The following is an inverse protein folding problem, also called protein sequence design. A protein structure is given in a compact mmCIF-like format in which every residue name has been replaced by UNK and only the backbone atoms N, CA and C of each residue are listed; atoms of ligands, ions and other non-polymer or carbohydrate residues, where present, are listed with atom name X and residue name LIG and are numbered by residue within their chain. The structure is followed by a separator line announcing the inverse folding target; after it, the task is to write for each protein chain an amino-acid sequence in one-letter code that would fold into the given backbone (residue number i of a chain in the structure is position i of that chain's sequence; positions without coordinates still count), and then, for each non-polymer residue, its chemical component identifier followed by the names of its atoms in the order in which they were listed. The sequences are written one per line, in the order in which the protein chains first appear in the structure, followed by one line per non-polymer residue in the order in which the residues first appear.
data_IF_027052220700
#
_entry.id   IF_027052220700
#
_cell.length_a   1.000
_cell.length_b   1.000
_cell.length_c   1.000
_cell.angle_alpha   90.00
_cell.angle_beta   90.00
_cell.angle_gamma   90.00
#
_symmetry.space_group_name_H-M   'P 1'
#
loop_
_entity.id
_entity.type
_entity.pdbx_description
1 polymer ?
#
# COMPACT_ATOMS: atom_id res chain seq x y z
N UNK A 1 -20.74 -19.08 11.73
CA UNK A 1 -20.85 -17.98 12.56
C UNK A 1 -20.98 -16.31 11.83
N UNK A 2 -21.60 -15.30 12.37
CA UNK A 2 -21.66 -14.11 12.30
C UNK A 2 -20.90 -13.02 12.59
N UNK A 3 -20.27 -12.41 12.14
CA UNK A 3 -19.97 -10.94 13.78
C UNK A 3 -21.31 -10.38 14.24
N UNK A 4 -21.20 -9.65 15.35
CA UNK A 4 -21.91 -8.75 15.63
C UNK A 4 -22.75 -7.85 14.71
N UNK A 5 -24.38 -7.96 14.01
CA UNK A 5 -25.02 -6.82 13.72
C UNK A 5 -24.89 -5.69 13.58
N UNK A 6 -24.25 -5.14 14.51
CA UNK A 6 -23.54 -3.69 14.75
C UNK A 6 -21.96 -3.76 14.02
N UNK A 7 -21.43 -4.55 13.24
CA UNK A 7 -20.29 -4.55 12.58
C UNK A 7 -20.36 -3.29 11.73
N UNK A 8 -19.22 -2.94 11.34
CA UNK A 8 -18.96 -1.29 10.63
C UNK A 8 -17.98 -1.92 9.74
N UNK A 9 -17.96 -2.03 9.05
CA UNK A 9 -16.44 -1.88 7.99
C UNK A 9 -15.24 -0.53 8.11
N UNK A 10 -14.32 -1.09 8.00
CA UNK A 10 -13.10 0.12 8.36
C UNK A 10 -13.46 1.83 7.47
N UNK A 11 -13.40 2.82 7.78
CA UNK A 11 -13.09 3.73 7.84
C UNK A 11 -12.55 4.27 6.56
N UNK A 12 -11.58 4.61 5.52
CA UNK A 12 -10.63 4.86 4.46
C UNK A 12 -9.76 5.65 5.53
N UNK A 13 -8.67 5.51 5.78
CA UNK A 13 -7.98 6.19 6.15
C UNK A 13 -6.90 6.85 5.47
N UNK A 14 -7.23 8.13 5.44
CA UNK A 14 -6.30 9.07 4.72
C UNK A 14 -4.94 9.44 5.07
N UNK A 15 -4.42 9.51 4.30
CA UNK A 15 -2.76 10.30 5.34
C UNK A 15 -2.80 11.68 5.22
N UNK A 16 -3.24 12.07 6.70
CA UNK A 16 -3.75 13.43 7.01
C UNK A 16 -2.33 14.28 7.18
N UNK A 17 -2.69 15.50 6.43
CA UNK A 17 -1.37 16.63 6.43
C UNK A 17 -0.97 17.04 7.85
N UNK A 18 -1.30 16.43 8.74
CA UNK A 18 -0.84 16.81 10.27
C UNK A 18 0.59 16.14 10.61
N UNK A 19 1.42 16.56 10.47
CA UNK A 19 2.46 16.27 11.55
C UNK A 19 2.20 15.44 12.55
N UNK A 20 1.96 14.59 12.95
CA UNK A 20 1.73 13.47 13.94
C UNK A 20 3.41 13.73 14.79
N UNK A 21 3.51 13.62 15.51
CA UNK A 21 5.04 13.77 16.20
C UNK A 21 4.85 12.00 16.42
N UNK A 22 6.77 11.49 16.53
CA UNK A 22 6.95 10.10 16.89
C UNK A 22 6.14 9.57 18.14
N UNK A 23 6.36 10.41 19.32
CA UNK A 23 5.74 9.34 20.90
C UNK A 23 3.81 9.23 20.34
N UNK A 24 2.89 10.76 19.40
CA UNK A 24 1.84 9.82 18.94
C UNK A 24 1.62 8.66 18.34
N UNK A 25 2.69 8.66 17.40
CA UNK A 25 2.79 7.65 16.27
C UNK A 25 2.99 6.37 16.97
N UNK A 26 3.71 6.33 17.85
CA UNK A 26 4.29 4.77 18.51
C UNK A 26 3.22 4.74 19.50
N UNK A 27 2.60 5.82 20.00
CA UNK A 27 1.12 5.33 21.22
C UNK A 27 0.34 4.69 20.18
N UNK A 28 0.10 5.40 19.17
CA UNK A 28 -1.02 4.97 17.90
C UNK A 28 -0.85 3.12 17.45
N UNK A 29 0.61 3.04 17.24
CA UNK A 29 0.95 1.67 17.24
C UNK A 29 0.91 0.81 18.11
N UNK A 30 0.94 1.28 19.93
CA UNK A 30 0.99 0.07 20.94
C UNK A 30 -0.59 0.50 21.09
N UNK A 31 -1.25 0.97 20.99
CA UNK A 31 -2.85 0.70 20.43
C UNK A 31 -3.32 -0.23 19.90
N UNK A 32 -2.82 0.15 18.05
CA UNK A 32 -2.77 -1.17 17.62
C UNK A 32 -2.77 -2.64 18.05
N UNK A 33 -1.69 -3.19 18.53
CA UNK A 33 -1.17 -4.43 19.29
C UNK A 33 -1.69 -4.39 20.06
N UNK A 34 -2.13 -3.69 21.37
CA UNK A 34 -3.23 -3.96 22.38
C UNK A 34 -4.73 -4.68 21.48
N UNK A 35 -5.06 -3.52 20.86
CA UNK A 35 -6.31 -3.41 20.18
C UNK A 35 -6.41 -4.61 19.74
N UNK A 36 -5.61 -5.47 19.52
CA UNK A 36 -5.87 -7.16 18.96
C UNK A 36 -6.02 -8.15 20.05
N UNK A 37 -5.99 -7.80 21.34
CA UNK A 37 -5.90 -8.33 22.44
C UNK A 37 -7.78 -8.03 23.03
N UNK A 38 -8.87 -6.98 21.92
CA UNK A 38 -9.26 -6.55 22.52
C UNK A 38 -10.99 -7.11 21.37
N UNK A 39 -10.62 -8.40 20.62
CA UNK A 39 -11.96 -8.76 19.56
C UNK A 39 -12.23 -8.37 18.31
N UNK A 40 -12.20 -6.71 18.39
CA UNK A 40 -12.39 -6.24 17.25
C UNK A 40 -11.94 -4.19 17.08
N UNK A 41 -10.93 -4.26 16.03
CA UNK A 41 -10.05 -2.61 16.36
C UNK A 41 -10.96 -2.10 15.37
N UNK A 42 -11.42 -1.26 15.18
CA UNK A 42 -11.91 -0.01 14.18
C UNK A 42 -12.50 -0.80 12.77
N UNK A 43 -13.31 -2.01 13.68
CA UNK A 43 -14.15 -3.03 12.42
C UNK A 43 -13.35 -3.95 11.66
N UNK A 44 -11.93 -3.70 12.14
CA UNK A 44 -10.92 -5.26 12.29
C UNK A 44 -11.02 -6.56 13.24
N UNK A 45 -11.37 -7.63 12.82
CA UNK A 45 -11.69 -8.73 13.65
C UNK A 45 -9.99 -8.90 13.83
N UNK A 46 -10.18 -9.53 15.43
CA UNK A 46 -8.26 -9.87 15.44
C UNK A 46 -7.52 -11.08 14.95
N UNK A 47 -8.53 -12.28 13.88
CA UNK A 47 -8.63 -13.00 12.97
C UNK A 47 -7.49 -12.41 11.31
N UNK A 48 -7.74 -10.77 11.66
CA UNK A 48 -7.12 -9.97 10.48
C UNK A 48 -6.24 -9.12 11.41
N UNK A 49 -5.77 -9.34 12.06
CA UNK A 49 -4.85 -8.55 12.92
C UNK A 49 -3.44 -7.91 11.98
N UNK A 50 -2.74 -6.97 11.70
CA UNK A 50 -1.65 -7.03 11.02
C UNK A 50 -0.48 -7.73 11.92
N UNK A 51 -0.25 -8.04 12.78
CA UNK A 51 0.71 -8.91 13.01
C UNK A 51 0.16 -10.33 12.47
N UNK A 52 -0.84 -10.96 12.60
CA UNK A 52 -1.30 -11.92 12.29
C UNK A 52 -1.13 -12.74 10.40
N UNK A 53 -1.38 -10.89 9.75
CA UNK A 53 -0.98 -10.94 8.10
C UNK A 53 0.60 -11.14 8.55
N UNK A 54 1.38 -9.98 8.63
CA UNK A 54 2.73 -10.32 8.95
C UNK A 54 3.43 -11.68 8.92
N UNK A 55 3.19 -12.61 10.17
CA UNK A 55 3.03 -13.81 10.47
C UNK A 55 2.94 -14.72 9.52
N UNK A 56 2.20 -14.59 8.78
CA UNK A 56 1.63 -15.85 7.79
C UNK A 56 0.63 -16.66 8.05
N UNK A 57 -0.13 -15.91 9.18
CA UNK A 57 -1.10 -16.81 10.46
C UNK A 57 -2.54 -16.66 9.34
N UNK A 58 -2.95 -16.32 8.31
CA UNK A 58 -4.08 -16.04 7.72
C UNK A 58 -4.00 -16.51 6.22
N UNK A 59 -5.17 -16.96 5.52
CA UNK A 59 -5.07 -17.57 3.86
C UNK A 59 -5.91 -16.46 3.26
N UNK A 60 -5.31 -16.57 1.80
CA UNK A 60 -5.93 -15.78 0.83
C UNK A 60 -7.42 -15.42 0.63
N UNK A 61 -7.68 -14.04 0.47
CA UNK A 61 -6.69 -13.28 -0.07
C UNK A 61 -6.27 -12.17 1.21
N UNK A 62 -5.41 -13.00 2.06
CA UNK A 62 -5.21 -11.84 3.30
C UNK A 62 -3.87 -12.21 3.53
N UNK A 63 -2.61 -12.69 2.52
CA UNK A 63 -1.83 -12.97 3.13
C UNK A 63 -0.60 -11.93 2.55
N UNK A 64 0.37 -12.08 3.31
CA UNK A 64 1.39 -11.20 3.28
C UNK A 64 1.63 -10.61 1.81
N UNK A 65 1.44 -11.17 0.93
CA UNK A 65 1.70 -11.69 -0.33
C UNK A 65 0.91 -10.79 -1.20
N UNK A 66 -0.84 -11.35 -0.66
CA UNK A 66 -1.50 -10.18 -1.25
C UNK A 66 -1.65 -9.13 -0.51
N UNK A 67 -1.12 -8.75 0.69
CA UNK A 67 -0.83 -7.03 1.11
C UNK A 67 0.03 -6.52 0.03
N UNK A 68 1.00 -7.18 0.26
CA UNK A 68 2.37 -6.60 -0.83
C UNK A 68 1.58 -6.52 -2.35
N UNK A 69 1.02 -6.95 -2.87
CA UNK A 69 0.08 -6.50 -4.19
C UNK A 69 -0.44 -5.67 -3.77
N UNK A 70 -1.59 -5.61 -2.65
CA UNK A 70 -2.54 -4.20 -2.90
C UNK A 70 -0.94 -3.18 -2.32
N UNK A 71 0.00 -2.95 -1.91
CA UNK A 71 0.53 -1.75 -1.51
C UNK A 71 1.18 -1.55 -2.61
N UNK A 72 1.66 -2.24 -3.88
CA UNK A 72 2.07 -2.27 -5.28
C UNK A 72 1.20 -2.04 -6.45
N UNK A 73 0.06 -2.25 -6.48
CA UNK A 73 -0.76 -2.17 -7.52
C UNK A 73 -1.96 -1.10 -7.34
N UNK A 74 -2.52 -0.57 -5.78
CA UNK A 74 -3.39 0.27 -5.44
C UNK A 74 -2.78 1.08 -4.56
N UNK A 75 -2.35 1.05 -3.41
CA UNK A 75 -1.55 2.11 -2.43
C UNK A 75 -0.01 2.63 -3.17
N UNK A 76 0.03 2.02 -3.74
CA UNK A 76 1.82 2.83 -4.62
C UNK A 76 2.38 3.07 -3.44
N UNK A 77 2.54 2.07 -2.20
CA UNK A 77 3.47 2.39 -1.32
C UNK A 77 4.62 0.97 -0.56
N UNK A 78 4.52 0.44 -1.64
CA UNK A 78 4.95 -1.30 -1.23
C UNK A 78 6.57 -1.21 -0.72
N UNK A 79 6.79 0.03 -0.79
CA UNK A 79 8.77 -0.04 -0.33
C UNK A 79 8.38 0.18 1.07
N UNK A 80 7.03 0.55 1.98
CA UNK A 80 6.86 0.78 3.62
C UNK A 80 7.20 -0.89 3.83
N UNK A 81 6.64 -1.92 3.53
CA UNK A 81 6.66 -3.22 3.48
C UNK A 81 7.89 -3.76 3.36
N UNK A 82 8.48 -3.78 2.41
CA UNK A 82 9.78 -4.35 2.36
C UNK A 82 10.79 -3.62 2.68
N UNK A 83 10.93 -2.38 3.12
CA UNK A 83 11.93 -2.03 4.11
C UNK A 83 11.51 -2.78 5.64
N UNK A 84 10.37 -2.66 5.83
CA UNK A 84 9.85 -3.45 7.27
C UNK A 84 10.34 -4.66 7.61
N UNK A 85 9.66 -5.57 6.61
CA UNK A 85 10.09 -6.99 6.39
C UNK A 85 12.05 -7.43 6.74
N UNK A 86 12.99 -6.47 5.30
CA UNK A 86 14.16 -6.23 5.64
C UNK A 86 14.37 -5.99 7.09
N UNK A 87 13.95 -4.53 7.43
CA UNK A 87 14.67 -4.54 9.15
C UNK A 87 14.07 -5.69 10.20
N UNK A 88 12.95 -6.08 9.94
CA UNK A 88 12.61 -7.64 10.52
C UNK A 88 14.03 -8.84 11.00
N UNK A 89 13.87 -8.81 9.52
CA UNK A 89 15.26 -9.91 9.47
C UNK A 89 16.78 -9.19 9.65
N UNK A 90 16.69 -8.07 9.91
CA UNK A 90 18.15 -7.40 9.78
C UNK A 90 17.93 -7.25 11.44
N UNK A 91 17.36 -6.93 12.14
CA UNK A 91 17.43 -7.16 13.79
C UNK A 91 17.59 -8.91 14.03
N UNK A 92 17.16 -9.47 13.28
CA UNK A 92 17.36 -11.13 13.97
C UNK A 92 18.47 -11.39 13.30
N UNK A 93 19.32 -11.17 12.26
CA UNK A 93 20.90 -11.09 11.99
C UNK A 93 21.88 -10.75 13.15
N UNK A 94 21.24 -9.16 12.84
CA UNK A 94 22.28 -8.60 13.99
C UNK A 94 22.40 -9.05 15.09
N UNK A 95 21.01 -9.61 15.64
CA UNK A 95 21.24 -9.84 17.24
C UNK A 95 22.02 -11.43 17.33
N UNK A 96 21.68 -12.66 16.52
CA UNK A 96 22.75 -13.38 15.85
C UNK A 96 23.78 -13.32 15.83
N UNK A 97 24.60 -12.39 15.69
CA UNK A 97 26.14 -12.13 15.71
C UNK A 97 27.04 -12.46 16.96
N UNK A 98 28.37 -12.46 17.06
CA UNK A 98 28.78 -12.58 17.65
C UNK A 98 29.17 -11.36 18.73
N UNK A 99 29.05 -11.72 19.85
CA UNK A 99 29.12 -10.34 21.07
C UNK A 99 30.21 -9.61 20.50
N UNK A 100 31.90 -9.99 20.04
CA UNK A 100 32.43 -9.19 19.32
C UNK A 100 32.27 -8.27 18.30
N UNK A 101 31.15 -9.21 16.98
CA UNK A 101 31.23 -8.60 15.90
C UNK A 101 30.05 -7.08 15.91
N UNK A 102 29.17 -7.39 17.03
CA UNK A 102 28.46 -6.43 17.58
C UNK A 102 28.73 -5.75 18.41
N UNK A 103 29.72 -5.43 19.15
CA UNK A 103 30.83 -4.86 20.01
C UNK A 103 31.34 -3.28 19.03
N UNK A 104 31.82 -3.71 17.55
CA UNK A 104 32.14 -2.71 16.86
C UNK A 104 30.90 -1.89 15.84
N UNK A 105 29.68 -1.98 16.59
CA UNK A 105 28.37 -1.40 15.95
C UNK A 105 27.62 -0.73 17.23
N UNK A 106 28.10 0.29 17.94
CA UNK A 106 27.20 0.69 19.23
C UNK A 106 26.07 0.97 19.14
N UNK A 107 25.58 1.13 19.83
CA UNK A 107 23.96 1.46 20.11
C UNK A 107 23.60 2.44 20.22
N UNK A 108 22.92 3.36 18.86
CA UNK A 108 22.43 4.61 18.73
C UNK A 108 21.43 4.97 19.33
N UNK A 109 21.59 6.32 20.62
CA UNK A 109 20.73 6.23 21.80
C UNK A 109 20.22 7.32 20.91
N UNK A 110 18.73 7.53 21.74
CA UNK A 110 17.78 9.17 21.68
C UNK A 110 18.76 10.17 22.40
N UNK A 111 19.83 9.91 22.94
CA UNK A 111 20.62 11.01 23.40
C UNK A 111 21.42 11.43 23.06
N UNK A 112 22.47 10.64 22.10
CA UNK A 112 22.92 11.16 20.98
C UNK A 112 22.43 11.65 20.16
N UNK A 113 20.92 10.97 19.29
CA UNK A 113 20.18 11.98 17.87
C UNK A 113 19.67 13.23 18.53
N UNK A 114 19.07 13.33 20.20
CA UNK A 114 18.69 15.14 20.30
C UNK A 114 20.19 15.51 20.27
N UNK A 115 21.43 15.32 20.85
CA UNK A 115 22.34 16.39 20.98
C UNK A 115 23.17 16.67 19.97
N UNK A 116 22.81 15.60 18.77
CA UNK A 116 23.25 15.83 17.42
C UNK A 116 22.30 16.90 16.54
N UNK A 117 21.07 16.68 17.01
CA UNK A 117 20.00 17.70 16.22
C UNK A 117 20.16 18.88 16.97
N UNK A 118 20.46 19.19 17.84
CA UNK A 118 20.84 20.48 18.49
C UNK A 118 22.04 20.82 18.64
N UNK A 119 23.07 19.94 17.76
CA UNK A 119 24.71 20.50 17.35
C UNK A 119 24.27 21.10 15.77
N UNK A 120 23.16 20.10 14.92
CA UNK A 120 23.37 20.98 13.64
C UNK A 120 22.79 22.31 13.42
N UNK A 121 21.53 22.39 14.65
CA UNK A 121 20.89 23.47 14.71
C UNK A 121 21.35 24.63 15.10
N UNK A 122 22.94 24.37 16.13
CA UNK A 122 23.47 25.49 16.45
C UNK A 122 24.73 26.00 15.67
N UNK A 123 25.24 24.46 14.64
CA UNK A 123 26.29 24.70 13.89
C UNK A 123 25.37 25.73 12.50
N UNK A 124 24.22 26.04 12.55
CA UNK A 124 23.77 26.55 11.36
C UNK A 124 23.72 28.44 11.78
N UNK A 125 24.21 28.66 12.95
CA UNK A 125 24.45 29.51 13.60
C UNK A 125 25.35 29.84 13.60
N UNK A 126 26.67 29.24 13.54
CA UNK A 126 27.73 29.82 12.99
C UNK A 126 28.29 30.02 11.77
N UNK A 127 27.65 30.78 10.75
CA UNK A 127 27.68 31.09 9.85
C UNK A 127 29.22 32.03 10.06
N UNK A 128 30.26 31.73 9.46
CA UNK A 128 31.56 32.22 9.15
C UNK A 128 31.37 33.40 9.08
N UNK A 129 32.06 34.79 10.27
CA UNK A 129 31.81 35.83 10.27
C UNK A 129 32.33 36.69 8.68
N UNK A 130 31.77 37.19 7.65
CA UNK A 130 32.03 38.08 6.72
C UNK A 130 33.34 38.19 6.82
N UNK A 131 33.97 38.30 7.64
CA UNK A 131 35.71 38.96 7.93
C UNK A 131 36.74 37.57 7.78
N UNK A 132 36.62 36.45 8.54
CA UNK A 132 36.68 35.30 8.27
C UNK A 132 36.54 34.48 7.11
N UNK A 133 35.74 34.19 6.02
CA UNK A 133 34.90 33.91 4.78
C UNK A 133 35.66 34.97 3.59
N UNK A 134 35.77 35.87 4.29
CA UNK A 134 37.53 36.74 2.85
C UNK A 134 38.73 36.60 3.27
N UNK A 135 39.18 36.23 4.66
CA UNK A 135 40.52 36.20 5.14
C UNK A 135 41.06 34.29 3.90
N UNK A 136 39.85 33.61 4.10
CA UNK A 136 40.12 32.31 3.29
C UNK A 136 40.06 32.38 1.73
N UNK A 137 39.46 33.40 1.31
CA UNK A 137 39.47 33.32 0.13
C UNK A 137 40.72 33.24 -0.82
N UNK A 138 41.07 32.51 -1.99
CA UNK A 138 41.95 32.53 -2.29
C UNK A 138 42.94 31.36 -1.49
N UNK A 139 42.71 30.83 -0.62
CA UNK A 139 43.52 29.54 -0.09
C UNK A 139 43.08 28.27 -0.07
N UNK A 140 44.00 27.12 -0.34
CA UNK A 140 43.78 25.71 -0.15
C UNK A 140 42.50 25.21 0.49
N UNK A 141 42.25 26.20 1.88
CA UNK A 141 41.06 25.97 2.45
C UNK A 141 39.89 26.99 2.04
N UNK A 142 40.00 27.36 1.09
CA UNK A 142 38.32 27.95 0.20
C UNK A 142 37.20 27.03 0.61
N UNK A 143 36.15 27.54 0.81
CA UNK A 143 34.87 26.11 0.69
C UNK A 143 35.13 26.43 -1.18
N UNK A 144 35.35 25.29 -1.99
CA UNK A 144 35.36 24.48 -2.68
C UNK A 144 33.87 25.17 -3.47
N UNK A 145 33.77 25.84 -4.68
CA UNK A 145 32.14 26.05 -5.49
C UNK A 145 31.44 24.97 -4.94
N UNK A 146 30.31 25.14 -4.35
CA UNK A 146 29.21 24.16 -4.64
C UNK A 146 29.40 23.84 -6.28
N UNK A 147 28.63 22.44 -6.23
CA UNK A 147 28.36 22.23 -8.02
C UNK A 147 27.67 22.94 -8.42
N UNK A 148 27.42 23.43 -9.34
CA UNK A 148 26.73 24.78 -9.92
C UNK A 148 25.00 23.54 -9.94
N UNK A 149 23.77 24.44 -9.52
CA UNK A 149 22.52 23.64 -9.68
C UNK A 149 22.27 23.39 -10.95
N UNK A 150 23.31 23.59 -12.25
CA UNK A 150 23.08 23.16 -13.60
C UNK A 150 22.72 21.50 -14.16
N UNK A 151 22.69 20.63 -12.66
CA UNK A 151 22.85 19.52 -13.13
C UNK A 151 21.36 18.65 -12.68
N UNK A 152 20.50 19.62 -11.35
CA UNK A 152 19.65 19.37 -11.19
C UNK A 152 18.26 18.97 -12.29
N UNK A 153 18.12 17.61 -13.14
CA UNK A 153 16.75 17.31 -14.06
C UNK A 153 15.84 18.31 -13.26
N UNK A 154 15.25 19.33 -13.97
CA UNK A 154 14.43 20.12 -13.68
C UNK A 154 12.95 18.83 -13.16
N UNK A 155 12.84 19.32 -11.70
CA UNK A 155 11.49 18.43 -11.41
C UNK A 155 10.17 18.49 -11.85
N UNK A 156 9.75 19.22 -12.96
CA UNK A 156 8.75 19.39 -13.61
C UNK A 156 8.82 19.17 -14.88
N UNK A 157 9.82 18.72 -15.67
CA UNK A 157 10.44 18.32 -16.92
C UNK A 157 9.68 16.69 -16.79
N UNK A 158 8.95 16.09 -17.44
CA UNK A 158 8.68 15.27 -18.42
C UNK A 158 9.01 15.07 -19.65
N UNK A 159 9.79 14.42 -19.99
CA UNK A 159 10.61 13.93 -21.56
C UNK A 159 8.90 13.39 -22.41
N UNK A 160 9.19 14.07 -23.87
CA UNK A 160 7.84 13.33 -24.25
C UNK A 160 8.69 12.00 -24.52
N UNK A 161 7.65 10.76 -24.27
CA UNK A 161 7.62 9.31 -24.47
C UNK A 161 7.38 9.06 -26.15
N UNK A 162 8.61 8.69 -26.83
CA UNK A 162 9.13 7.55 -27.76
C UNK A 162 10.27 7.86 -28.69
N UNK A 163 11.06 6.48 -28.35
CA UNK A 163 12.39 6.41 -29.54
C UNK A 163 11.65 6.01 -31.01
N UNK A 164 11.80 6.88 -31.79
CA UNK A 164 11.19 6.80 -32.99
C UNK A 164 12.18 7.90 -33.80
N UNK A 165 13.15 7.45 -34.26
CA UNK A 165 14.28 8.52 -35.38
C UNK A 165 15.37 8.27 -35.36
N UNK A 166 15.89 7.68 -36.16
CA UNK A 166 17.70 7.77 -36.28
C UNK A 166 18.11 8.99 -36.62
N UNK A 167 19.34 9.18 -36.51
CA UNK A 167 20.29 10.11 -37.53
C UNK A 167 21.23 9.03 -38.16
N UNK A 168 21.27 9.50 -39.68
CA UNK A 168 22.38 9.07 -40.37
C UNK A 168 23.89 8.89 -40.16
N UNK A 169 24.29 7.56 -40.72
CA UNK A 169 25.94 7.26 -40.97
C UNK A 169 26.18 8.33 -41.22
N UNK A 170 27.53 7.84 -40.98
CA UNK A 170 28.70 7.93 -42.00
C UNK A 170 29.88 7.70 -41.54
N UNK A 171 31.05 6.54 -41.82
CA UNK A 171 32.70 6.25 -41.62
C UNK A 171 32.98 6.19 -40.20
N UNK A 172 33.59 4.73 -40.05
CA UNK A 172 34.56 4.09 -40.87
C UNK A 172 34.65 2.58 -40.23
N UNK A 173 34.84 1.78 -41.25
CA UNK A 173 35.21 0.15 -40.96
C UNK A 173 36.32 -0.24 -40.08
N UNK A 174 36.19 -1.00 -38.60
CA UNK A 174 37.36 -1.46 -38.31
C UNK A 174 36.89 -3.11 -37.70
N UNK A 175 37.10 -4.38 -37.65
CA UNK A 175 36.61 -5.61 -37.53
C UNK A 175 37.26 -5.90 -36.13
N UNK A 176 36.47 -6.27 -35.10
CA UNK A 176 36.81 -6.56 -34.16
C UNK A 176 35.38 -7.32 -33.27
N UNK A 177 35.39 -8.55 -33.30
CA UNK A 177 34.78 -9.65 -32.17
C UNK A 177 33.38 -9.08 -31.67
N UNK A 178 32.46 -10.17 -31.81
CA UNK A 178 31.23 -10.27 -31.31
C UNK A 178 31.66 -10.68 -29.76
N UNK A 179 31.06 -9.61 -28.70
CA UNK A 179 31.10 -9.89 -27.17
C UNK A 179 29.74 -9.47 -26.94
N UNK A 180 28.90 -10.34 -26.56
CA UNK A 180 27.60 -10.33 -26.36
C UNK A 180 27.36 -10.04 -25.23
N UNK A 181 27.18 -8.55 -24.33
CA UNK A 181 27.50 -8.62 -22.91
C UNK A 181 26.14 -6.87 -22.92
N UNK A 182 24.84 -7.47 -22.83
CA UNK A 182 24.48 -6.98 -22.74
C UNK A 182 24.12 -6.44 -21.27
N UNK A 183 25.09 -5.77 -20.52
CA UNK A 183 24.67 -6.03 -19.28
C UNK A 183 24.26 -4.55 -18.57
N UNK A 184 23.28 -4.31 -18.59
CA UNK A 184 22.41 -3.02 -18.11
C UNK A 184 23.73 -2.78 -17.01
N UNK A 185 23.54 -1.58 -16.96
CA UNK A 185 24.55 -0.74 -15.75
C UNK A 185 24.38 -0.98 -14.45
N UNK A 186 25.00 -2.02 -13.86
CA UNK A 186 25.27 -2.22 -12.32
C UNK A 186 25.23 -0.84 -11.51
N UNK A 187 24.25 -0.23 -11.13
CA UNK A 187 23.78 0.85 -10.26
C UNK A 187 24.87 0.83 -8.88
N UNK A 188 26.24 1.54 -9.09
CA UNK A 188 26.82 0.94 -7.85
C UNK A 188 26.64 1.82 -6.42
N UNK A 189 26.18 0.89 -5.45
CA UNK A 189 25.24 1.33 -4.43
C UNK A 189 25.75 2.13 -3.61
N UNK A 190 27.30 1.54 -3.26
CA UNK A 190 28.28 2.33 -2.65
C UNK A 190 28.42 4.19 -2.96
N UNK A 191 28.69 4.07 -4.34
CA UNK A 191 28.98 5.60 -4.60
C UNK A 191 27.50 6.12 -4.64
N UNK A 192 26.27 5.89 -4.57
CA UNK A 192 25.23 6.64 -4.25
C UNK A 192 24.98 6.58 -2.52
N UNK A 193 25.22 5.79 -1.88
CA UNK A 193 25.28 5.94 -0.62
C UNK A 193 26.30 7.53 0.12
N UNK A 194 27.49 7.07 -0.53
CA UNK A 194 28.59 8.36 -0.64
C UNK A 194 27.64 9.88 -0.96
N UNK A 195 27.32 9.75 -1.81
CA UNK A 195 26.40 10.79 -2.55
C UNK A 195 25.42 11.06 -1.44
N UNK A 196 24.90 10.21 -0.59
CA UNK A 196 23.81 10.47 0.13
C UNK A 196 24.04 11.06 0.79
N UNK A 197 25.51 10.70 1.83
CA UNK A 197 26.05 11.26 3.11
C UNK A 197 26.43 12.49 2.49
N UNK A 198 26.91 12.77 1.39
CA UNK A 198 27.82 14.44 0.72
C UNK A 198 25.98 15.36 0.91
N UNK A 199 25.15 14.82 0.28
CA UNK A 199 23.90 15.29 -0.24
C UNK A 199 23.47 16.00 1.48
N UNK A 200 23.20 15.23 2.19
CA UNK A 200 23.30 15.42 3.65
C UNK A 200 24.30 16.35 4.60
N UNK A 201 25.71 16.83 4.37
CA UNK A 201 26.42 17.70 4.49
C UNK A 201 27.07 16.74 5.53
N UNK A 202 27.33 15.33 5.25
CA UNK A 202 28.41 14.58 6.24
C UNK A 202 29.74 14.67 5.66
N UNK A 203 30.58 15.05 6.23
CA UNK A 203 32.26 15.25 5.26
C UNK A 203 33.32 14.02 6.12
N UNK A 204 32.55 12.74 6.71
CA UNK A 204 33.50 11.79 6.85
C UNK A 204 32.55 10.32 5.96
N UNK A 205 33.99 9.98 5.82
CA UNK A 205 34.02 8.16 5.58
C UNK A 205 32.99 7.41 6.71
N UNK A 206 32.17 6.84 6.56
CA UNK A 206 31.50 5.93 7.67
C UNK A 206 32.28 4.36 7.75
N UNK A 207 32.22 4.33 8.62
CA UNK A 207 33.33 3.42 9.52
C UNK A 207 33.16 1.71 9.01
N UNK A 208 34.31 1.18 7.58
CA UNK A 208 33.91 -0.02 7.36
C UNK A 208 34.15 -1.52 7.72
N UNK A 209 34.58 -1.01 9.31
CA UNK A 209 34.94 -2.19 9.86
C UNK A 209 33.37 -2.92 10.43
N UNK A 210 32.07 -1.75 10.65
CA UNK A 210 31.37 -3.06 11.25
C UNK A 210 30.63 -3.97 10.59
N UNK A 211 29.82 -4.26 11.64
CA UNK A 211 28.89 -5.75 10.18
C UNK A 211 28.07 -4.86 9.24
N UNK A 212 27.84 -5.71 8.67
CA UNK A 212 26.77 -5.27 7.48
C UNK A 212 26.82 -3.84 6.93
N UNK A 213 27.91 -3.38 6.44
CA UNK A 213 28.51 -1.99 5.79
C UNK A 213 27.65 -2.10 4.34
N UNK A 214 27.72 -3.00 3.86
CA UNK A 214 27.68 -3.11 2.33
C UNK A 214 26.15 -3.47 2.19
N UNK A 215 25.31 -3.88 3.23
CA UNK A 215 24.18 -4.05 3.28
C UNK A 215 23.22 -2.72 3.41
N UNK A 216 23.58 -2.10 4.39
CA UNK A 216 23.71 -0.99 4.90
C UNK A 216 23.30 0.16 4.04
N UNK A 217 25.27 0.71 3.04
CA UNK A 217 25.27 1.15 1.84
C UNK A 217 24.33 1.20 0.69
N UNK A 218 23.55 -0.76 0.21
CA UNK A 218 22.53 -0.85 -0.84
C UNK A 218 20.84 -0.44 -0.20
N UNK A 219 20.78 -0.30 1.23
CA UNK A 219 19.63 0.24 1.76
C UNK A 219 19.36 1.80 1.73
N UNK A 220 20.79 2.58 1.91
CA UNK A 220 20.59 4.15 1.82
C UNK A 220 20.46 4.02 0.27
N UNK A 221 21.02 3.36 -0.55
CA UNK A 221 20.72 3.51 -2.09
C UNK A 221 19.36 3.49 -2.45
N UNK A 222 18.47 2.41 -2.01
CA UNK A 222 17.45 1.98 -2.64
C UNK A 222 16.34 3.11 -2.17
N UNK A 223 16.09 2.99 -0.67
CA UNK A 223 15.23 3.48 0.10
C UNK A 223 15.51 5.12 0.53
N UNK A 224 16.74 5.36 1.16
CA UNK A 224 16.99 6.53 1.45
C UNK A 224 17.45 7.86 0.71
N UNK A 225 17.96 7.87 -0.03
CA UNK A 225 18.99 8.64 -1.03
C UNK A 225 17.96 8.67 -1.91
N UNK A 226 18.05 10.22 -2.27
CA UNK A 226 17.20 10.77 -3.52
C UNK A 226 17.06 10.53 -4.71
N UNK A 227 16.31 10.78 -5.08
CA UNK A 227 15.59 9.46 -6.49
C UNK A 227 15.58 7.92 -5.99
N UNK A 228 15.85 7.12 -5.13
CA UNK A 228 16.11 5.70 -5.11
C UNK A 228 14.74 4.87 -5.50
N UNK A 229 15.24 3.95 -6.03
CA UNK A 229 13.93 3.38 -7.12
C UNK A 229 13.24 3.18 -5.96
N UNK A 230 13.20 2.55 -4.75
CA UNK A 230 12.01 2.38 -4.10
C UNK A 230 12.15 3.91 -2.70
N UNK A 231 11.95 4.77 -2.80
CA UNK A 231 12.36 5.45 -1.58
C UNK A 231 11.49 5.73 -0.89
N UNK A 232 11.47 6.02 0.57
CA UNK A 232 10.42 5.63 0.94
C UNK A 232 9.89 7.64 2.01
N UNK A 233 8.67 7.96 1.72
CA UNK A 233 8.33 9.00 1.81
C UNK A 233 8.40 9.42 3.20
N UNK A 234 9.91 9.77 4.20
CA UNK A 234 10.64 10.15 4.91
C UNK A 234 10.32 11.98 4.82
N UNK A 235 10.70 12.53 5.72
CA UNK A 235 10.86 14.08 5.88
C UNK A 235 12.47 14.30 5.99
N UNK A 236 13.00 15.47 4.89
CA UNK A 236 14.59 15.68 5.15
C UNK A 236 14.73 15.58 6.58
N UNK A 237 14.22 16.04 7.21
CA UNK A 237 14.93 15.92 9.16
C UNK A 237 15.07 14.44 9.48
N UNK A 238 14.21 13.65 9.15
CA UNK A 238 14.28 12.19 9.56
C UNK A 238 15.64 11.23 8.80
N UNK A 239 15.06 12.08 7.32
CA UNK A 239 16.47 11.36 6.31
C UNK A 239 17.95 11.60 7.10
N UNK A 240 18.08 12.94 6.71
CA UNK A 240 19.32 13.77 7.59
C UNK A 240 19.87 12.68 8.80
N UNK A 241 18.67 12.70 9.60
CA UNK A 241 18.97 12.06 11.44
C UNK A 241 19.27 10.70 10.81
N UNK A 242 18.89 10.30 10.12
CA UNK A 242 19.07 8.63 9.63
C UNK A 242 20.28 8.36 9.33
N UNK A 243 20.47 9.49 8.63
CA UNK A 243 22.02 9.37 7.74
C UNK A 243 23.33 9.29 8.46
N UNK A 244 23.05 10.51 9.41
CA UNK A 244 24.24 11.10 10.14
C UNK A 244 24.46 9.68 11.30
N UNK A 245 23.22 8.60 11.91
CA UNK A 245 23.43 7.67 12.44
C UNK A 245 23.44 6.41 11.85
N UNK A 246 23.62 6.88 10.63
CA UNK A 246 24.09 5.50 9.80
C UNK A 246 25.35 5.49 9.69
N UNK A 247 26.12 7.18 9.51
CA UNK A 247 27.60 6.98 9.17
C UNK A 247 28.25 6.99 10.30
N UNK A 248 27.92 6.32 11.88
CA UNK A 248 28.23 6.49 12.87
C UNK A 248 28.23 4.75 13.39
N UNK A 249 27.11 4.10 13.04
CA UNK A 249 26.85 2.92 13.23
C UNK A 249 26.15 1.71 12.50
N UNK A 250 25.98 0.81 12.45
CA UNK A 250 24.96 -0.11 11.71
C UNK A 250 23.76 -0.71 12.56
N UNK A 251 24.14 -0.28 13.95
CA UNK A 251 23.34 -1.07 14.91
C UNK A 251 21.70 -0.57 14.37
N UNK A 252 21.16 -2.04 14.71
CA UNK A 252 19.07 -1.64 14.18
C UNK A 252 18.58 -0.42 14.83
N UNK A 253 18.85 0.01 16.38
CA UNK A 253 18.51 1.18 16.76
C UNK A 253 19.04 2.73 15.98
N UNK A 254 19.68 2.51 15.13
CA UNK A 254 19.75 3.92 14.90
C UNK A 254 18.36 4.06 13.54
N UNK A 255 17.52 3.10 13.09
CA UNK A 255 16.65 3.12 12.45
C UNK A 255 15.18 3.23 13.11
N UNK A 256 15.56 3.46 14.21
CA UNK A 256 14.04 3.39 15.43
C UNK A 256 12.92 4.71 15.01
N UNK A 257 13.58 5.62 14.68
CA UNK A 257 12.74 6.99 14.32
C UNK A 257 11.46 6.47 13.02
N UNK A 258 12.56 6.04 11.90
CA UNK A 258 12.27 5.68 10.50
C UNK A 258 11.48 4.07 10.95
N UNK A 259 11.53 3.26 11.34
CA UNK A 259 10.39 2.29 11.66
C UNK A 259 9.49 2.84 12.30
N UNK A 260 9.67 3.76 13.19
CA UNK A 260 8.02 4.35 13.39
C UNK A 260 7.58 4.89 12.51
N UNK A 261 8.00 5.76 11.76
CA UNK A 261 7.21 6.19 11.02
C UNK A 261 6.63 5.07 9.80
N UNK A 262 7.10 3.80 9.13
CA UNK A 262 6.72 2.99 8.73
C UNK A 262 5.77 2.01 8.96
N UNK A 263 6.59 1.86 10.16
CA UNK A 263 5.20 0.86 10.86
C UNK A 263 3.88 1.38 11.00
N UNK A 264 3.87 2.75 11.72
CA UNK A 264 2.70 3.32 11.72
C UNK A 264 2.05 3.27 10.53
N UNK A 265 2.65 3.67 9.44
CA UNK A 265 2.02 3.94 8.03
C UNK A 265 1.29 2.41 7.77
N UNK A 266 1.97 1.74 7.79
CA UNK A 266 1.73 0.08 7.58
C UNK A 266 1.03 -0.37 8.60
N UNK A 267 0.58 -0.11 9.79
CA UNK A 267 -0.33 -0.57 10.86
C UNK A 267 -1.21 0.19 10.64
N UNK A 268 -1.45 1.72 10.62
CA UNK A 268 -2.57 2.78 11.10
C UNK A 268 -3.13 3.08 10.17
N UNK A 269 -3.02 3.00 8.69
CA UNK A 269 -3.25 3.63 7.30
C UNK A 269 -3.33 2.46 6.48
N UNK A 270 -1.95 1.63 5.95
CA UNK A 270 -2.37 0.87 5.08
C UNK A 270 -3.47 -0.54 5.25
N UNK A 271 -3.10 -1.05 6.48
CA UNK A 271 -3.52 -2.13 7.09
C UNK A 271 -5.21 -2.19 7.21
N UNK A 272 -6.34 -0.79 7.59
CA UNK A 272 -7.01 -0.77 7.53
C UNK A 272 -7.89 -0.40 6.27
N UNK A 273 -6.98 -0.14 5.36
CA UNK A 273 -7.74 0.45 3.69
C UNK A 273 -7.37 -1.31 3.18
N UNK A 274 -6.34 -1.87 3.05
CA UNK A 274 -6.28 -3.39 2.83
C UNK A 274 -7.30 -4.05 3.10
N UNK A 275 -7.80 -3.90 4.71
CA UNK A 275 -8.72 -4.88 4.88
C UNK A 275 -10.01 -4.47 4.23
N UNK A 276 -10.52 -2.99 4.52
CA UNK A 276 -11.68 -2.75 3.85
C UNK A 276 -11.49 -2.80 2.64
N UNK A 277 -10.70 -2.72 1.50
CA UNK A 277 -10.78 -3.27 -0.03
C UNK A 277 -10.79 -4.50 -0.41
N UNK A 278 -10.04 -5.27 1.02
CA UNK A 278 -10.42 -6.92 0.10
C UNK A 278 -11.57 -7.24 0.74
N UNK A 279 -12.20 -6.62 1.48
CA UNK A 279 -13.70 -7.26 2.24
C UNK A 279 -14.76 -7.28 0.60
N UNK A 280 -14.30 -6.13 -0.05
CA UNK A 280 -15.35 -6.34 -1.55
C UNK A 280 -15.18 -7.71 -2.54
N UNK A 281 -15.76 -8.20 -2.88
CA UNK A 281 -15.85 -9.24 -3.36
C UNK A 281 -15.66 -9.17 -5.22
N UNK A 282 -16.27 -8.09 -5.52
CA UNK A 282 -16.44 -7.74 -6.54
C UNK A 282 -15.58 -6.63 -7.24
N UNK A 283 -15.27 -6.88 -8.95
CA UNK A 283 -14.39 -5.42 -9.23
C UNK A 283 -15.46 -4.35 -9.29
N UNK A 284 -15.11 -2.89 -9.80
CA UNK A 284 -15.82 -2.38 -10.19
C UNK A 284 -16.79 -2.01 -11.54
N UNK A 285 -16.59 -2.79 -12.16
CA UNK A 285 -17.69 -3.04 -13.56
C UNK A 285 -18.81 -4.12 -12.48
N UNK A 286 -18.49 -5.11 -12.05
CA UNK A 286 -19.49 -6.05 -11.58
C UNK A 286 -20.18 -4.73 -10.63
N UNK A 287 -19.76 -4.48 -9.49
CA UNK A 287 -20.26 -3.36 -8.68
C UNK A 287 -21.22 -2.52 -9.12
N UNK A 288 -20.84 -1.90 -10.33
CA UNK A 288 -21.56 -0.97 -11.09
C UNK A 288 -23.21 -1.93 -11.62
N UNK A 289 -22.78 -2.85 -11.95
CA UNK A 289 -23.98 -3.51 -12.87
C UNK A 289 -24.61 -4.07 -11.58
N UNK A 290 -24.47 -4.75 -10.57
CA UNK A 290 -25.09 -5.28 -9.44
C UNK A 290 -25.75 -3.83 -8.91
N UNK A 291 -25.21 -2.09 -8.87
CA UNK A 291 -26.33 -1.32 -8.59
C UNK A 291 -27.32 -0.87 -9.53
N UNK A 292 -26.80 -1.26 -11.04
CA UNK A 292 -27.95 -0.84 -11.75
C UNK A 292 -28.99 -1.65 -12.15
N UNK A 293 -28.59 -3.56 -11.63
CA UNK A 293 -29.53 -4.50 -11.48
C UNK A 293 -30.57 -4.18 -9.92
N UNK A 294 -30.25 -3.79 -8.89
CA UNK A 294 -30.67 -2.98 -8.23
C UNK A 294 -32.01 -2.34 -7.94
N UNK A 295 -31.07 -1.37 -8.70
CA UNK A 295 -32.51 0.02 -9.06
C UNK A 295 -33.55 -0.42 -9.94
N UNK A 296 -32.86 -1.16 -10.90
CA UNK A 296 -33.84 -2.10 -12.22
C UNK A 296 -35.01 -2.59 -11.18
N UNK A 297 -34.54 -3.24 -10.07
CA UNK A 297 -35.30 -4.42 -9.54
C UNK A 297 -36.42 -3.57 -8.61
N UNK A 298 -35.63 -1.61 -8.18
CA UNK A 298 -36.83 -1.28 -7.45
C UNK A 298 -37.84 -0.90 -8.32
N UNK A 299 -37.44 0.02 -9.37
CA UNK A 299 -38.24 0.41 -10.34
C UNK A 299 -39.59 -0.78 -11.26
N UNK A 300 -38.80 -2.00 -11.32
CA UNK A 300 -40.01 -3.48 -11.44
C UNK A 300 -41.09 -3.06 -10.48
N UNK A 301 -40.41 -3.14 -9.03
CA UNK A 301 -41.35 -3.41 -8.19
C UNK A 301 -42.05 -2.41 -7.59
N UNK A 302 -41.73 -1.06 -8.29
CA UNK A 302 -42.77 0.32 -8.31
C UNK A 302 -43.49 0.01 -9.26
N UNK A 303 -43.72 -0.35 -10.56
CA UNK A 303 -43.89 -0.28 -11.78
C UNK A 303 -45.49 -1.52 -11.49
N UNK A 304 -44.91 -2.76 -10.25
CA UNK A 304 -45.97 -3.35 -10.39
C UNK A 304 -46.85 -2.85 -8.98
N UNK A 305 -46.46 -2.43 -7.92
CA UNK A 305 -46.57 -1.64 -7.10
C UNK A 305 -48.43 -0.77 -7.82
N UNK A 306 -48.01 -0.04 -9.08
CA UNK A 306 -48.80 0.97 -9.67
C UNK A 306 -49.89 0.76 -10.53
N UNK A 307 -49.06 -0.73 -10.83
CA UNK A 307 -50.23 -1.36 -11.68
C UNK A 307 -51.26 -2.25 -11.13
N UNK A 308 -50.82 -3.07 -9.97
CA UNK A 308 -52.05 -3.80 -9.15
C UNK A 308 -52.76 -2.69 -8.19
N UNK A 309 -52.16 -1.21 -7.72
CA UNK A 309 -52.85 -0.26 -7.31
C UNK A 309 -54.16 0.10 -8.01
N UNK A 310 -53.42 0.53 -9.07
CA UNK A 310 -54.83 0.86 -10.49
C UNK A 310 -55.70 0.21 -10.90
N UNK A 311 -55.37 -1.88 -10.92
CA UNK A 311 -56.18 -2.27 -11.02
C UNK A 311 -57.36 -2.97 -10.23
N UNK A 312 -58.44 -3.34 -10.39
CA UNK A 312 -59.52 -3.99 -9.85
C UNK A 312 -59.30 -5.25 -8.81
N UNK A 313 -57.91 -6.18 -8.81
CA UNK A 313 -57.34 -6.06 -8.21
C UNK A 313 -57.31 -5.68 -6.34
N UNK A 314 -57.84 -6.69 -5.48
CA UNK A 314 -57.45 -6.49 -3.85
C UNK A 314 -56.61 -6.02 -3.16
N UNK A 315 -56.98 -5.42 -2.18
CA UNK A 315 -55.55 -4.67 -1.09
C UNK A 315 -54.04 -5.41 -1.14
N UNK A 316 -54.70 -6.76 -0.98
CA UNK A 316 -53.55 -8.09 -0.55
C UNK A 316 -52.58 -8.57 -1.73
N UNK A 317 -53.26 -7.92 -2.77
CA UNK A 317 -52.01 -8.53 -4.36
C UNK A 317 -51.11 -7.35 -3.82
N UNK A 318 -51.05 -6.11 -3.49
CA UNK A 318 -50.10 -5.04 -3.91
C UNK A 318 -49.01 -5.78 -3.01
N UNK A 319 -49.19 -6.51 -1.97
CA UNK A 319 -48.41 -7.73 -1.10
C UNK A 319 -47.18 -8.20 -2.10
N UNK A 320 -47.63 -8.46 -3.25
CA UNK A 320 -46.18 -9.07 -4.57
C UNK A 320 -44.94 -8.22 -4.78
N UNK A 321 -45.85 -6.96 -4.89
CA UNK A 321 -44.31 -6.05 -5.24
C UNK A 321 -43.72 -6.00 -4.46
N UNK A 322 -43.51 -6.18 -2.89
CA UNK A 322 -42.24 -6.60 -2.12
C UNK A 322 -41.20 -7.26 -2.30
N UNK A 323 -41.73 -8.44 -3.19
CA UNK A 323 -40.70 -8.99 -3.77
C UNK A 323 -39.43 -8.40 -4.69
N UNK A 324 -40.03 -7.74 -5.66
CA UNK A 324 -39.04 -6.67 -6.19
C UNK A 324 -38.47 -5.54 -5.15
N UNK A 325 -39.07 -4.92 -4.18
CA UNK A 325 -38.48 -4.01 -3.44
C UNK A 325 -37.46 -4.85 -2.73
N UNK A 326 -37.53 -6.13 -2.30
CA UNK A 326 -36.70 -6.82 -1.67
C UNK A 326 -35.60 -7.12 -2.11
N UNK A 327 -36.01 -7.50 -3.86
CA UNK A 327 -34.34 -8.31 -4.43
C UNK A 327 -33.96 -6.91 -5.18
N UNK A 328 -34.52 -5.74 -5.01
CA UNK A 328 -33.67 -4.57 -5.59
C UNK A 328 -32.96 -3.82 -4.76
N UNK A 329 -33.68 -3.52 -3.39
CA UNK A 329 -32.79 -2.58 -2.18
C UNK A 329 -31.89 -3.57 -1.28
N UNK A 330 -32.09 -4.98 -1.65
CA UNK A 330 -31.19 -5.60 -0.68
C UNK A 330 -30.01 -5.87 -1.66
N UNK A 331 -29.85 -5.82 -2.81
CA UNK A 331 -28.78 -6.08 -4.02
C UNK A 331 -28.04 -4.73 -4.09
N UNK A 332 -29.09 -3.32 -3.87
CA UNK A 332 -28.84 -2.04 -4.00
C UNK A 332 -27.21 -1.97 -2.75
N UNK A 333 -27.73 -2.35 -1.62
CA UNK A 333 -27.62 -2.20 -0.33
C UNK A 333 -26.35 -2.34 -0.18
N UNK A 334 -26.19 -4.25 -0.89
CA UNK A 334 -24.93 -4.74 -0.87
C UNK A 334 -23.96 -4.17 -1.95
N UNK A 335 -23.78 -3.78 -2.83
CA UNK A 335 -23.51 -3.26 -4.13
C UNK A 335 -23.17 -1.84 -3.47
N UNK A 336 -23.14 -1.13 -2.69
CA UNK A 336 -23.32 0.32 -1.98
C UNK A 336 -22.00 -0.20 -0.96
N UNK A 337 -21.57 -1.33 -0.67
CA UNK A 337 -20.91 -1.85 0.47
C UNK A 337 -19.78 -2.92 -0.29
N UNK A 338 -20.20 -2.47 -1.82
CA UNK A 338 -19.48 -3.21 -3.01
C UNK A 338 -18.96 -4.41 -2.74
N UNK A 339 -20.35 -5.41 -2.34
CA UNK A 339 -20.20 -6.53 -2.25
C UNK A 339 -21.54 -7.19 -3.96
N UNK A 340 -21.40 -7.95 -4.38
CA UNK A 340 -22.17 -8.80 -5.25
C UNK A 340 -22.83 -10.03 -4.77
N UNK A 341 -24.17 -10.15 -4.61
CA UNK A 341 -24.82 -11.10 -3.80
C UNK A 341 -24.80 -12.25 -4.29
N UNK A 342 -24.46 -12.72 -5.68
CA UNK A 342 -24.38 -14.23 -6.43
C UNK A 342 -22.81 -14.34 -5.69
N UNK A 343 -21.74 -13.19 -6.12
CA UNK A 343 -20.60 -13.88 -5.58
C UNK A 343 -20.79 -13.99 -3.82
N UNK A 344 -21.14 -13.47 -3.14
CA UNK A 344 -21.35 -13.71 -2.04
C UNK A 344 -21.76 -15.29 -1.27
N UNK A 345 -22.68 -15.78 -2.34
CA UNK A 345 -23.89 -16.72 -1.89
C UNK A 345 -22.65 -18.19 -2.60
N UNK A 346 -21.54 -18.05 -3.26
CA UNK A 346 -20.69 -18.91 -3.30
C UNK A 346 -19.65 -18.76 -2.65
N UNK A 347 -19.09 -17.60 -1.61
CA UNK A 347 -18.39 -17.08 -1.16
C UNK A 347 -17.01 -16.64 -1.59
N UNK A 348 -17.49 -16.40 -3.20
CA UNK A 348 -16.07 -15.96 -4.26
C UNK A 348 -16.43 -14.75 -4.16
N UNK A 349 -15.02 -14.56 -5.12
CA UNK A 349 -14.59 -13.42 -5.22
C UNK A 349 -13.68 -12.98 -6.35
N UNK A 350 -13.84 -11.82 -7.23
CA UNK A 350 -13.34 -11.90 -8.54
C UNK A 350 -11.30 -12.03 -8.13
N UNK A 351 -11.05 -12.34 -9.39
CA UNK A 351 -9.57 -12.58 -9.27
C UNK A 351 -9.19 -11.03 -9.66
N UNK A 352 -7.91 -10.33 -9.22
CA UNK A 352 -7.45 -9.12 -9.50
C UNK A 352 -6.74 -9.44 -11.13
N UNK A 353 -6.88 -8.17 -11.38
CA UNK A 353 -6.08 -7.95 -12.54
C UNK A 353 -4.61 -8.61 -13.00
N UNK A 354 -3.80 -8.81 -11.99
CA UNK A 354 -2.32 -8.92 -11.96
C UNK A 354 -2.87 -10.32 -11.23
N UNK A 355 -3.93 -11.11 -10.66
CA UNK A 355 -3.85 -12.40 -10.56
C UNK A 355 -4.93 -13.24 -11.77
N UNK A 356 -5.32 -12.37 -12.42
CA UNK A 356 -5.78 -13.33 -14.05
C UNK A 356 -4.92 -13.94 -15.02
N UNK A 357 -3.48 -12.88 -15.09
CA UNK A 357 -2.91 -13.58 -15.88
C UNK A 357 -1.51 -14.15 -15.33
N UNK A 358 -1.33 -14.27 -14.05
CA UNK A 358 0.08 -15.13 -13.73
C UNK A 358 -0.24 -16.03 -14.17
N UNK A 359 1.20 -17.20 -14.81
CA UNK A 359 1.22 -18.37 -15.04
C UNK A 359 0.61 -19.46 -13.89
N UNK A 360 -0.03 -20.40 -13.95
CA UNK A 360 -0.37 -21.50 -13.20
C UNK A 360 0.74 -22.34 -12.45
N UNK A 361 2.36 -21.76 -12.91
CA UNK A 361 3.40 -22.46 -12.34
C UNK A 361 4.13 -21.59 -11.36
N UNK A 362 3.09 -20.42 -10.73
CA UNK A 362 3.50 -19.71 -9.43
C UNK A 362 3.73 -20.65 -8.05
N UNK A 363 4.70 -20.33 -7.29
CA UNK A 363 4.57 -21.56 -6.10
C UNK A 363 4.01 -20.50 -5.38
N UNK A 364 2.78 -21.72 -4.64
CA UNK A 364 2.39 -21.02 -3.56
C UNK A 364 2.91 -21.00 -2.17
N UNK A 365 3.06 -20.04 -1.73
CA UNK A 365 3.15 -19.24 -0.54
C UNK A 365 3.65 -19.82 0.87
N UNK A 366 4.37 -21.10 1.14
CA UNK A 366 4.64 -21.58 2.30
C UNK A 366 6.50 -22.03 2.27
N UNK A 367 6.90 -22.26 1.11
CA UNK A 367 8.55 -22.25 1.01
C UNK A 367 9.62 -21.72 1.01
N UNK A 368 9.31 -20.40 0.58
CA UNK A 368 9.89 -19.50 -0.04
C UNK A 368 10.38 -17.88 0.78
N UNK A 369 10.42 -18.29 2.36
CA UNK A 369 10.32 -16.64 2.62
C UNK A 369 11.42 -15.94 3.13
N UNK A 370 13.04 -16.83 3.06
CA UNK A 370 13.73 -16.19 3.34
C UNK A 370 14.45 -15.60 1.83
N UNK A 371 14.02 -16.16 0.46
CA UNK A 371 14.20 -16.22 -0.95
C UNK A 371 13.28 -14.74 -1.11
N UNK A 372 12.11 -14.70 -0.77
CA UNK A 372 11.28 -14.23 -1.38
C UNK A 372 11.72 -12.51 -0.62
N UNK A 373 12.37 -12.91 0.61
CA UNK A 373 12.26 -11.58 1.28
C UNK A 373 13.64 -11.01 0.75
N UNK A 374 14.48 -11.91 0.79
CA UNK A 374 16.01 -10.90 0.29
C UNK A 374 15.32 -10.52 -1.58
N UNK A 375 14.68 -11.51 -2.25
CA UNK A 375 14.47 -11.03 -3.30
C UNK A 375 13.60 -9.47 -3.46
N UNK A 376 12.47 -9.77 -2.75
CA UNK A 376 11.34 -8.37 -2.37
C UNK A 376 12.72 -6.91 -1.86
N UNK A 377 13.55 -7.13 -1.19
CA UNK A 377 14.28 -6.23 -0.69
C UNK A 377 15.28 -5.82 -1.42
N UNK A 378 15.89 -6.49 -2.13
CA UNK A 378 16.96 -6.09 -3.02
C UNK A 378 16.88 -5.98 -4.57
N UNK A 379 16.09 -6.52 -5.24
CA UNK A 379 15.75 -6.50 -6.19
C UNK A 379 15.69 -4.99 -6.67
N UNK A 380 16.54 -4.72 -7.79
CA UNK A 380 16.95 -3.26 -8.04
C UNK A 380 15.39 -2.64 -8.80
N UNK A 381 14.54 -3.53 -9.39
CA UNK A 381 13.65 -3.36 -10.38
C UNK A 381 12.92 -2.28 -9.20
N UNK A 382 12.62 -1.44 -10.18
CA UNK A 382 11.14 0.09 -9.62
C UNK A 382 9.59 -0.90 -9.08
N UNK A 383 9.46 -0.37 -8.16
CA UNK A 383 7.96 -0.90 -7.56
C UNK A 383 7.29 -0.87 -8.93
N UNK A 384 7.64 0.09 -10.18
CA UNK A 384 6.73 0.30 -11.29
C UNK A 384 5.94 -1.08 -11.68
N UNK A 385 5.03 -0.87 -12.18
CA UNK A 385 3.59 -1.69 -12.33
C UNK A 385 3.37 -1.65 -13.74
N UNK A 386 3.34 -0.67 -14.48
CA UNK A 386 2.54 0.49 -15.77
C UNK A 386 3.01 -0.42 -16.55
N UNK A 387 4.18 -1.06 -17.16
CA UNK A 387 4.56 -1.71 -17.56
C UNK A 387 4.75 -3.38 -17.83
N UNK A 388 4.31 -3.88 -16.87
CA UNK A 388 3.43 -5.34 -16.23
C UNK A 388 2.46 -5.57 -17.68
N UNK A 389 2.91 -6.78 -18.30
CA UNK A 389 2.22 -7.42 -19.66
C UNK A 389 0.77 -7.89 -19.08
N UNK A 390 0.12 -7.84 -18.14
CA UNK A 390 -1.37 -8.01 -17.30
C UNK A 390 -1.73 -6.71 -17.73
N UNK A 391 -1.45 -5.01 -17.62
CA UNK A 391 -1.92 -3.78 -17.45
C UNK A 391 -2.70 -3.99 -18.96
N UNK A 392 -1.93 -3.61 -20.28
CA UNK A 392 -2.44 -3.82 -21.74
C UNK A 392 -3.07 -4.55 -21.86
N UNK A 393 -3.28 -6.39 -20.89
CA UNK A 393 -4.20 -7.16 -21.59
C UNK A 393 -5.76 -6.87 -20.68
N UNK A 394 -5.43 -6.56 -19.93
CA UNK A 394 -6.86 -6.27 -18.96
C UNK A 394 -7.30 -4.80 -19.23
N UNK A 395 -6.50 -3.71 -19.94
CA UNK A 395 -7.51 -2.44 -20.60
C UNK A 395 -8.15 -3.01 -21.28
N UNK A 396 -7.61 -3.91 -22.68
CA UNK A 396 -8.10 -4.25 -24.03
C UNK A 396 -9.26 -5.09 -23.68
N UNK A 397 -9.72 -5.51 -22.60
CA UNK A 397 -10.92 -6.77 -22.52
C UNK A 397 -12.15 -5.58 -22.11
N UNK A 398 -13.54 -5.93 -22.90
CA UNK A 398 -14.77 -5.12 -22.63
C UNK A 398 -15.01 -5.31 -21.49
N UNK A 399 -16.26 -4.46 -21.14
CA UNK A 399 -16.60 -4.12 -20.22
C UNK A 399 -17.70 -5.71 -19.50
N UNK A 400 -18.41 -5.93 -20.59
CA UNK A 400 -19.20 -7.74 -20.10
C UNK A 400 -18.13 -8.54 -19.98
N UNK A 401 -17.11 -8.54 -20.26
CA UNK A 401 -16.15 -9.56 -19.81
C UNK A 401 -15.42 -9.33 -18.50
N UNK A 402 -15.55 -8.21 -18.15
CA UNK A 402 -15.04 -7.30 -16.74
C UNK A 402 -15.86 -7.62 -15.81
N UNK A 403 -17.24 -7.87 -16.04
CA UNK A 403 -18.59 -8.04 -15.17
C UNK A 403 -18.31 -9.90 -15.01
N UNK A 404 -17.80 -9.95 -15.86
CA UNK A 404 -17.76 -11.95 -15.80
C UNK A 404 -16.82 -12.20 -15.61
N UNK A 405 -15.60 -11.60 -15.10
CA UNK A 405 -14.14 -12.06 -14.83
C UNK A 405 -13.97 -13.37 -14.23
N UNK A 406 -13.01 -13.93 -13.97
CA UNK A 406 -12.71 -15.31 -13.81
C UNK A 406 -12.97 -15.10 -11.95
N UNK A 407 -13.15 -16.03 -10.91
CA UNK A 407 -13.30 -16.05 -9.62
C UNK A 407 -13.04 -17.10 -8.96
N UNK A 408 -12.57 -16.74 -7.29
CA UNK A 408 -11.92 -17.49 -7.03
C UNK A 408 -12.91 -17.96 -5.39
N UNK A 409 -12.57 -19.16 -4.83
CA UNK A 409 -12.92 -18.90 -3.54
C UNK A 409 -12.45 -18.20 -2.50
N UNK A 410 -13.41 -17.81 -0.96
CA UNK A 410 -12.43 -17.02 -0.12
C UNK A 410 -12.07 -18.21 1.02
N UNK A 411 -10.49 -18.39 0.93
CA UNK A 411 -10.11 -19.54 1.86
C UNK A 411 -10.14 -18.62 3.32
N UNK A 412 -10.10 -17.27 3.87
CA UNK A 412 -10.14 -16.75 5.36
C UNK A 412 -11.54 -16.74 5.53
N UNK A 413 -11.16 -17.68 6.47
CA UNK A 413 -12.78 -17.63 7.44
C UNK A 413 -13.16 -16.52 8.23
N UNK A 414 -12.46 -15.42 8.59
CA UNK A 414 -12.66 -14.45 9.23
C UNK A 414 -13.13 -13.11 7.94
N UNK A 415 -12.57 -13.21 7.08
CA UNK A 415 -13.32 -12.63 6.20
C UNK A 415 -14.89 -13.06 5.61
N UNK A 416 -14.64 -13.95 5.21
CA UNK A 416 -16.35 -14.65 4.53
C UNK A 416 -17.41 -14.06 6.13
N UNK A 417 -16.87 -14.29 7.07
CA UNK A 417 -17.58 -14.06 8.60
C UNK A 417 -17.91 -12.89 8.43
N UNK A 418 -17.49 -11.63 8.21
CA UNK A 418 -17.37 -10.38 7.76
C UNK A 418 -18.89 -10.12 6.24
N UNK A 419 -18.03 -10.43 5.51
CA UNK A 419 -19.15 -10.52 4.60
C UNK A 419 -20.78 -10.73 4.87
N UNK A 420 -20.75 -12.34 5.09
CA UNK A 420 -21.81 -12.79 5.70
C UNK A 420 -22.90 -11.63 6.72
N UNK A 421 -21.86 -11.05 7.21
CA UNK A 421 -22.71 -9.97 8.48
C UNK A 421 -22.87 -8.98 7.68
N UNK A 422 -22.21 -8.55 6.85
CA UNK A 422 -22.71 -7.64 5.78
C UNK A 422 -23.90 -7.70 4.74
N UNK A 423 -23.81 -8.90 4.64
CA UNK A 423 -25.01 -9.72 3.43
C UNK A 423 -26.28 -9.40 4.37
N UNK A 424 -26.09 -9.76 5.89
CA UNK A 424 -27.76 -9.95 6.60
C UNK A 424 -28.08 -8.69 7.07
N UNK A 425 -26.97 -7.53 7.42
CA UNK A 425 -27.44 -6.58 7.46
C UNK A 425 -28.27 -5.99 6.25
N UNK A 426 -27.92 -6.19 4.70
CA UNK A 426 -28.54 -5.38 3.68
C UNK A 426 -29.92 -6.10 3.77
N UNK A 427 -30.02 -7.59 3.74
CA UNK A 427 -31.52 -8.50 3.78
C UNK A 427 -32.30 -7.60 4.76
N UNK A 428 -31.47 -7.22 5.90
CA UNK A 428 -32.79 -6.97 7.32
C UNK A 428 -32.82 -5.13 6.83
N UNK A 429 -31.67 -4.47 6.45
CA UNK A 429 -32.49 -3.23 5.88
C UNK A 429 -33.35 -3.46 4.72
N UNK A 430 -32.92 -4.46 3.80
CA UNK A 430 -34.06 -4.01 2.83
C UNK A 430 -35.50 -4.72 3.14
N UNK A 431 -35.47 -5.72 4.26
CA UNK A 431 -36.61 -6.08 4.71
C UNK A 431 -37.47 -4.91 5.17
N UNK A 432 -36.81 -3.61 6.18
CA UNK A 432 -37.71 -2.59 6.62
C UNK A 432 -38.45 -1.87 5.75
N UNK A 433 -37.46 -1.49 4.47
CA UNK A 433 -37.60 -0.33 3.57
C UNK A 433 -38.73 -1.12 2.65
N UNK A 434 -38.53 -1.98 2.14
CA UNK A 434 -39.68 -2.91 1.78
C UNK A 434 -40.83 -2.79 2.34
N UNK A 435 -41.38 -3.67 3.26
CA UNK A 435 -42.58 -3.59 4.26
C UNK A 435 -43.00 -1.87 4.06
N UNK A 436 -42.02 -0.99 5.22
CA UNK A 436 -42.84 0.56 4.85
C UNK A 436 -43.16 0.68 3.04
N UNK A 437 -42.52 0.56 2.17
CA UNK A 437 -42.61 0.79 1.09
C UNK A 437 -44.19 0.39 0.28
N UNK A 438 -44.23 -0.70 0.83
CA UNK A 438 -45.32 -1.86 -0.08
C UNK A 438 -46.88 -1.02 1.01
N UNK A 439 -46.64 -0.93 2.42
CA UNK A 439 -47.23 -0.48 3.35
C UNK A 439 -48.11 0.80 2.99
N UNK A 440 -47.40 1.70 2.47
CA UNK A 440 -47.90 3.11 1.50
C UNK A 440 -48.81 2.86 0.07
N UNK A 441 -48.24 1.51 -0.12
CA UNK A 441 -49.09 1.58 -1.06
C UNK A 441 -50.72 0.41 -0.98
N UNK A 442 -50.58 -0.46 -0.12
CA UNK A 442 -51.88 -0.81 0.90
C UNK A 442 -52.80 0.25 1.48
N UNK A 443 -52.13 1.21 2.33
CA UNK A 443 -53.13 2.35 2.35
C UNK A 443 -54.05 3.09 1.36
N UNK A 444 -53.51 2.98 -0.42
CA UNK A 444 -53.99 4.01 -1.23
C UNK A 444 -55.48 3.28 -1.52
N UNK A 445 -56.49 4.28 -1.72
CA UNK A 445 -58.42 3.14 -2.12
C UNK A 445 -57.85 2.68 -3.07
N UNK A 446 -58.77 2.21 -3.94
CA UNK A 446 -58.72 1.03 -4.89
C UNK A 446 -59.01 2.26 -6.32
N UNK A 447 -58.33 1.85 -7.41
CA UNK A 447 -58.24 2.75 -8.61
C UNK A 447 -59.64 2.16 -9.30
N UNK A 448 -59.51 0.87 -9.55
CA UNK A 448 -60.41 0.09 -10.24
C UNK A 448 -60.65 0.52 -11.68
N UNK A 449 -59.33 0.68 -12.35
CA UNK A 449 -59.52 1.28 -13.68
C UNK A 449 -59.40 0.45 -14.56
N UNK A 450 -59.18 -0.89 -14.24
CA UNK A 450 -59.29 -2.21 -15.54
C UNK A 450 -59.26 -3.49 -14.59
#
# INVERSE_FOLDING_TARGET
MVYTLAYRRPSLVTSSRNSLSGEEMQKSINESILSGSTGMSHGIPDALSFDRIIAGGVCPPCTVRDFMNYLKYIELSAENLQFFLWYRDYIKRFNNLPANERALAPEWTKEQARAEALAVQTGHQKGVSAETAAVFKGTDFAAQPKVTEDEKVNPFYTPPGTPSGEPNRDASMGPSEYDSTFSGGKMDHQKRALGAFDDAGLKWKPLSIQPYREEISRIISIYIADGGTRQLNLSSKERTSLLHALQNTTHPSAFTDIITTVEWSLRCQAHPNFIRWTICNGNRPRVIFARVLGVGGIVGGLIAAIIITLSSAGRGWRVLSFIGFMIGISTLIAAWKGMCVVLHGMHHRHLRPWELFASDDEPNDLDMKSDFLESIAFNGSSNSWEDEPWVAKYERRNLVRKVFDREVWIQEPALRQIQDTIFLQAIFGSFVISVVSVGIFCAFPKGNYF
#
